data_IF_200838034377
#
_entry.id   IF_200838034377
#
_cell.length_a   1.000
_cell.length_b   1.000
_cell.length_c   1.000
_cell.angle_alpha   90.00
_cell.angle_beta   90.00
_cell.angle_gamma   90.00
#
_symmetry.space_group_name_H-M   'P 1'
#
loop_
_entity.id
_entity.type
_entity.pdbx_description
1 polymer ?
#
# COMPACT_ATOMS: atom_id res chain seq x y z
N UNK A 1 20.08 5.25 15.82
CA UNK A 1 18.80 4.45 15.47
C UNK A 1 17.76 5.17 14.59
N UNK A 2 18.77 6.36 13.91
CA UNK A 2 17.78 6.54 12.88
C UNK A 2 17.93 5.42 11.51
N UNK A 3 19.27 5.03 11.56
CA UNK A 3 19.52 3.74 10.14
C UNK A 3 18.65 3.06 10.61
N UNK A 4 18.28 2.26 11.46
CA UNK A 4 17.81 1.58 11.86
C UNK A 4 15.88 1.86 11.75
N UNK A 5 15.39 2.48 11.99
CA UNK A 5 14.35 3.39 11.37
C UNK A 5 14.36 3.38 9.96
N UNK A 6 15.69 4.05 9.00
CA UNK A 6 15.85 3.74 7.46
C UNK A 6 15.28 2.31 7.38
N UNK A 7 15.60 1.21 7.65
CA UNK A 7 16.20 -0.09 7.48
C UNK A 7 14.43 -0.18 7.65
N UNK A 8 13.77 -0.24 8.60
CA UNK A 8 12.56 -0.72 8.84
C UNK A 8 11.32 0.32 8.16
N UNK A 9 11.82 1.17 7.58
CA UNK A 9 10.95 2.12 6.47
C UNK A 9 10.98 1.94 5.39
N UNK A 10 12.24 1.58 4.59
CA UNK A 10 12.05 0.71 2.97
C UNK A 10 11.95 -0.69 3.20
N UNK A 11 11.87 -1.39 4.54
CA UNK A 11 11.37 -2.88 4.52
C UNK A 11 10.54 -2.68 4.38
N UNK A 12 9.29 -1.83 5.21
CA UNK A 12 7.88 -1.37 5.05
C UNK A 12 7.32 -1.33 3.87
N UNK A 13 8.13 -0.22 3.00
CA UNK A 13 8.06 0.23 1.45
C UNK A 13 8.08 -0.86 0.50
N UNK A 14 8.75 -1.89 0.40
CA UNK A 14 9.07 -3.76 -0.01
C UNK A 14 8.12 -4.26 0.10
N UNK A 15 7.72 -4.29 1.24
CA UNK A 15 6.63 -5.14 1.54
C UNK A 15 5.42 -4.94 1.51
N UNK A 16 4.54 -3.63 1.64
CA UNK A 16 4.22 -2.99 1.27
C UNK A 16 3.66 -2.69 -0.48
N UNK A 17 4.87 -2.02 -0.53
CA UNK A 17 3.86 -1.72 -1.96
C UNK A 17 4.70 -2.80 -3.11
N UNK A 18 5.52 -3.53 -3.08
CA UNK A 18 5.77 -4.77 -2.93
C UNK A 18 5.04 -5.78 -3.68
N UNK A 19 4.43 -6.33 -2.40
CA UNK A 19 3.51 -7.21 -2.28
C UNK A 19 1.76 -6.80 -3.34
N UNK A 20 1.58 -5.01 -3.30
CA UNK A 20 0.65 -4.41 -4.28
C UNK A 20 1.21 -4.75 -5.78
N UNK A 21 2.60 -4.29 -6.18
CA UNK A 21 2.50 -4.79 -7.42
C UNK A 21 2.61 -5.87 -7.77
N UNK A 22 3.07 -7.08 -7.13
CA UNK A 22 3.15 -8.54 -6.99
C UNK A 22 1.00 -8.91 -7.47
N UNK A 23 0.03 -8.27 -6.67
CA UNK A 23 -0.93 -8.74 -6.78
C UNK A 23 -1.71 -7.90 -7.74
N UNK A 24 -1.06 -6.90 -8.52
CA UNK A 24 -1.35 -6.01 -9.47
C UNK A 24 -1.26 -6.87 -11.42
N UNK A 25 0.36 -7.27 -10.90
CA UNK A 25 0.58 -8.08 -12.17
C UNK A 25 -0.11 -9.31 -12.23
N UNK A 26 -0.03 -9.60 -11.16
CA UNK A 26 -0.48 -11.21 -11.52
C UNK A 26 -2.17 -11.30 -11.61
N UNK A 27 -2.93 -10.30 -10.78
CA UNK A 27 -3.94 -10.24 -11.36
C UNK A 27 -4.33 -9.56 -12.65
N UNK A 28 -3.26 -8.64 -13.45
CA UNK A 28 -3.49 -8.46 -14.95
C UNK A 28 -2.97 -9.75 -15.36
N UNK A 29 -2.43 -10.89 -15.54
CA UNK A 29 -2.20 -11.64 -16.47
C UNK A 29 -3.06 -13.01 -15.71
N UNK A 30 -3.58 -12.82 -14.92
CA UNK A 30 -4.54 -14.01 -14.86
C UNK A 30 -5.93 -13.13 -15.65
N UNK A 31 -6.04 -12.43 -15.86
CA UNK A 31 -7.10 -12.49 -17.15
C UNK A 31 -7.27 -13.51 -18.06
N UNK A 32 -5.87 -13.93 -18.70
CA UNK A 32 -6.10 -14.58 -19.83
C UNK A 32 -6.09 -16.24 -19.17
N UNK A 33 -6.23 -16.54 -17.76
CA UNK A 33 -6.50 -17.84 -17.59
C UNK A 33 -7.88 -18.76 -17.80
N UNK A 34 -8.10 -19.59 -17.18
CA UNK A 34 -9.29 -20.38 -17.15
C UNK A 34 -10.05 -19.98 -15.91
N UNK A 35 -11.33 -19.55 -15.32
CA UNK A 35 -12.05 -18.65 -14.66
C UNK A 35 -11.94 -19.37 -13.00
N UNK A 36 -11.79 -21.04 -13.22
CA UNK A 36 -11.67 -22.06 -12.27
C UNK A 36 -9.41 -21.75 -11.64
N UNK A 37 -8.82 -21.77 -12.29
CA UNK A 37 -7.23 -21.59 -12.04
C UNK A 37 -6.82 -19.93 -11.77
N UNK A 38 -7.61 -18.73 -12.33
CA UNK A 38 -7.99 -18.12 -11.85
C UNK A 38 -8.38 -17.65 -9.96
N UNK A 39 -9.06 -17.91 -9.68
CA UNK A 39 -10.01 -18.27 -8.40
C UNK A 39 -9.27 -18.94 -7.81
N UNK A 40 -8.57 -20.13 -7.94
CA UNK A 40 -8.01 -20.95 -7.23
C UNK A 40 -6.45 -20.28 -6.99
N UNK A 41 -5.70 -19.47 -7.18
CA UNK A 41 -4.42 -18.82 -7.55
C UNK A 41 -4.85 -17.44 -6.86
N UNK A 42 -5.91 -16.84 -7.11
CA UNK A 42 -6.32 -15.51 -6.43
C UNK A 42 -6.55 -15.45 -5.05
N UNK A 43 -7.18 -17.18 -4.42
CA UNK A 43 -7.49 -17.19 -3.34
C UNK A 43 -5.81 -17.67 -2.44
N UNK A 44 -4.85 -18.22 -3.05
CA UNK A 44 -3.96 -18.55 -2.03
C UNK A 44 -3.42 -17.54 -2.29
N UNK A 45 -3.11 -16.51 -2.83
CA UNK A 45 -2.38 -14.92 -3.21
C UNK A 45 -3.10 -14.45 -2.04
N UNK A 46 -3.75 -14.53 -1.40
CA UNK A 46 -4.57 -13.38 -0.79
C UNK A 46 -4.26 -13.46 0.52
N UNK A 47 -3.13 -14.26 1.29
CA UNK A 47 -1.89 -14.13 2.32
C UNK A 47 -1.05 -13.00 1.26
N UNK A 48 -0.42 -13.11 0.71
CA UNK A 48 0.53 -11.74 0.46
C UNK A 48 -0.09 -10.01 0.46
N UNK A 49 -1.67 -10.13 0.89
CA UNK A 49 -2.29 -8.77 1.69
C UNK A 49 -1.85 -8.81 3.16
N UNK A 50 -1.92 -9.86 3.47
CA UNK A 50 -0.97 -9.40 4.58
C UNK A 50 0.62 -9.02 5.45
N UNK A 51 1.28 -9.56 3.95
CA UNK A 51 2.67 -8.90 4.15
C UNK A 51 2.49 -6.89 3.54
N UNK A 52 0.98 -6.88 2.54
CA UNK A 52 1.05 -5.38 2.52
C UNK A 52 0.64 -4.57 3.52
N UNK A 53 -0.18 -5.22 4.46
CA UNK A 53 -0.98 -4.43 5.95
C UNK A 53 0.28 -4.39 6.84
N UNK A 54 1.15 -5.75 7.03
CA UNK A 54 2.26 -5.03 7.72
C UNK A 54 3.16 -4.50 7.19
N UNK A 55 3.33 -4.31 5.83
CA UNK A 55 4.46 -3.65 5.36
C UNK A 55 4.32 -1.63 5.45
N UNK A 56 2.71 -1.76 5.49
CA UNK A 56 1.90 -0.57 5.62
C UNK A 56 1.84 0.18 7.27
N UNK A 57 2.08 -0.75 8.27
CA UNK A 57 2.20 -0.54 9.56
C UNK A 57 3.50 -0.27 9.86
N UNK A 58 4.29 -1.08 9.37
CA UNK A 58 5.77 -0.42 9.29
C UNK A 58 5.87 0.93 8.60
N UNK A 59 5.90 0.99 7.12
CA UNK A 59 5.91 2.38 6.78
C UNK A 59 5.29 3.56 7.67
N UNK A 60 4.20 3.27 7.96
CA UNK A 60 3.55 4.32 8.86
C UNK A 60 4.01 4.88 10.52
N UNK A 61 4.60 3.54 11.34
CA UNK A 61 5.21 3.65 12.33
C UNK A 61 6.73 4.56 12.48
N UNK A 62 7.09 3.51 10.98
CA UNK A 62 8.62 3.90 11.11
C UNK A 62 8.55 5.84 10.42
N UNK A 63 7.70 5.85 9.43
CA UNK A 63 7.77 7.62 8.97
C UNK A 63 7.39 8.56 9.74
N UNK A 64 6.43 8.13 10.70
CA UNK A 64 5.94 8.93 11.61
C UNK A 64 6.94 9.34 12.65
N UNK A 65 8.13 8.58 12.84
CA UNK A 65 9.09 8.00 13.98
C UNK A 65 10.51 9.07 13.33
N UNK A 66 10.72 9.10 11.89
CA UNK A 66 11.56 9.65 11.16
C UNK A 66 10.98 11.46 11.05
N UNK A 67 9.62 11.71 10.82
CA UNK A 67 9.30 12.81 10.98
C UNK A 67 9.75 14.09 11.92
N UNK A 68 9.89 13.20 13.11
CA UNK A 68 10.01 13.88 14.56
C UNK A 68 11.22 15.30 14.42
N UNK A 69 12.24 14.72 14.11
CA UNK A 69 13.17 15.78 13.57
C UNK A 69 12.94 17.17 12.88
N UNK A 70 12.00 16.79 11.99
CA UNK A 70 11.83 18.28 11.10
C UNK A 70 10.15 18.42 11.10
N UNK A 71 9.96 18.79 12.18
CA UNK A 71 8.75 19.34 13.11
C UNK A 71 8.72 20.70 12.62
N UNK A 72 9.46 21.62 12.59
CA UNK A 72 9.53 22.42 12.33
C UNK A 72 9.83 23.20 11.12
N UNK A 73 10.28 22.16 10.37
CA UNK A 73 10.68 22.68 9.01
C UNK A 73 9.50 22.14 8.31
N UNK A 74 8.79 21.59 8.30
CA UNK A 74 7.55 20.27 7.93
C UNK A 74 7.10 21.87 6.81
N UNK A 75 6.56 22.67 7.61
CA UNK A 75 5.77 23.22 6.62
C UNK A 75 6.64 23.96 5.21
N UNK A 76 7.91 24.29 5.53
CA UNK A 76 8.99 24.20 3.94
C UNK A 76 9.08 23.18 3.16
N UNK A 77 8.95 22.20 3.40
CA UNK A 77 8.90 20.72 2.84
C UNK A 77 7.53 20.38 2.10
N UNK A 78 7.33 20.60 0.72
CA UNK A 78 5.75 20.46 0.16
C UNK A 78 5.85 19.24 -0.54
N UNK A 79 6.64 18.73 -0.70
CA UNK A 79 6.84 17.11 -1.50
C UNK A 79 6.66 15.76 0.22
N UNK A 80 7.13 16.32 0.98
CA UNK A 80 6.62 16.01 2.18
C UNK A 80 5.32 15.41 2.47
N UNK A 81 4.49 16.50 2.10
CA UNK A 81 2.84 16.63 2.48
C UNK A 81 2.15 15.93 1.25
N UNK A 82 3.14 16.13 0.10
CA UNK A 82 2.26 15.13 -0.78
C UNK A 82 2.90 13.82 -0.71
N UNK A 83 3.84 13.47 -0.41
CA UNK A 83 4.37 11.80 0.83
C UNK A 83 3.20 11.38 1.40
N UNK A 84 2.82 12.18 2.77
CA UNK A 84 2.20 12.12 3.88
C UNK A 84 0.39 11.95 3.13
N UNK A 85 0.21 12.40 2.30
CA UNK A 85 -1.23 12.13 1.86
C UNK A 85 -1.10 10.95 1.08
N UNK A 86 -0.23 10.48 0.14
CA UNK A 86 0.00 9.32 -0.53
C UNK A 86 -0.31 8.58 0.20
N UNK A 87 0.50 8.33 1.00
CA UNK A 87 0.60 7.30 2.62
C UNK A 87 -1.02 7.39 3.27
N UNK A 88 -1.38 8.28 3.84
CA UNK A 88 -2.99 8.32 4.02
C UNK A 88 -4.07 7.58 2.70
N UNK A 89 -4.14 7.86 1.76
CA UNK A 89 -4.94 7.54 0.63
C UNK A 89 -4.51 5.99 0.56
N UNK A 90 -3.09 5.32 0.90
CA UNK A 90 -2.87 3.96 1.15
C UNK A 90 -3.81 3.41 1.92
N UNK A 91 -3.18 3.98 3.35
CA UNK A 91 -3.97 3.50 4.29
C UNK A 91 -5.51 3.44 4.49
N UNK A 92 -6.24 4.65 3.86
CA UNK A 92 -7.48 4.87 3.41
C UNK A 92 -8.25 3.38 2.73
N UNK A 93 -7.88 3.12 1.64
CA UNK A 93 -7.49 1.89 0.38
C UNK A 93 -7.64 0.89 1.22
N UNK A 94 -6.52 1.02 1.96
CA UNK A 94 -6.48 -0.78 2.86
C UNK A 94 -7.35 -1.11 3.83
N UNK A 95 -7.82 0.26 4.70
CA UNK A 95 -8.81 0.02 5.69
C UNK A 95 -10.14 -0.34 4.80
N UNK A 96 -10.62 0.20 3.86
CA UNK A 96 -11.99 0.04 2.74
C UNK A 96 -11.54 -1.47 2.09
N UNK A 97 -10.95 -2.07 2.15
CA UNK A 97 -10.88 -3.13 1.39
C UNK A 97 -10.38 -4.25 2.41
N UNK A 98 -10.40 -3.94 4.15
CA UNK A 98 -10.55 -4.52 4.70
C UNK A 98 -12.25 -5.13 5.12
N UNK A 99 -12.68 -3.64 5.51
CA UNK A 99 -14.13 -3.60 5.57
C UNK A 99 -15.16 -4.19 4.38
N UNK A 100 -14.61 -3.76 3.37
CA UNK A 100 -15.77 -4.50 1.93
C UNK A 100 -15.24 -5.81 1.43
N UNK A 101 -14.10 -6.50 2.50
CA UNK A 101 -13.63 -7.88 2.07
C UNK A 101 -14.48 -8.69 3.39
N UNK A 102 -15.18 -7.84 4.13
CA UNK A 102 -15.88 -8.49 5.63
C UNK A 102 -17.26 -8.46 5.22
N UNK A 103 -17.95 -7.67 4.19
CA UNK A 103 -19.23 -7.69 3.75
C UNK A 103 -19.62 -8.42 2.46
N UNK A 104 -18.69 -9.35 1.99
CA UNK A 104 -18.60 -9.96 0.70
C UNK A 104 -19.72 -11.44 1.54
N UNK A 105 -19.88 -11.92 2.25
CA UNK A 105 -20.76 -12.54 2.25
C UNK A 105 -22.33 -12.26 2.28
N UNK A 106 -22.31 -11.30 2.77
CA UNK A 106 -23.85 -10.61 2.99
C UNK A 106 -24.52 -9.70 1.36
N UNK A 107 -23.24 -8.88 1.13
CA UNK A 107 -23.10 -8.66 -0.12
C UNK A 107 -21.92 -8.87 -1.26
N UNK A 108 -22.01 -9.47 -2.17
CA UNK A 108 -21.33 -10.23 -3.39
C UNK A 108 -20.89 -8.55 -4.16
N UNK A 109 -21.46 -8.06 -4.34
CA UNK A 109 -21.65 -6.73 -5.41
C UNK A 109 -20.11 -6.03 -4.51
N UNK A 110 -19.54 -6.33 -3.12
CA UNK A 110 -18.71 -5.41 -2.45
C UNK A 110 -17.10 -6.12 -3.44
N UNK A 111 -17.50 -7.08 -3.83
CA UNK A 111 -15.94 -7.29 -4.38
C UNK A 111 -15.65 -6.72 -5.51
N UNK A 112 -16.72 -5.92 -6.62
CA UNK A 112 -16.27 -4.95 -7.76
C UNK A 112 -15.34 -4.49 -7.45
N UNK A 113 -16.02 -3.54 -6.34
CA UNK A 113 -14.79 -2.85 -5.59
C UNK A 113 -13.57 -2.39 -5.64
N UNK A 114 -12.97 -3.93 -4.76
CA UNK A 114 -11.74 -4.20 -4.57
C UNK A 114 -10.28 -3.91 -6.06
N UNK A 115 -11.01 -4.36 -6.89
CA UNK A 115 -9.55 -4.08 -7.64
C UNK A 115 -9.52 -2.38 -8.05
N UNK A 116 -10.26 -1.54 -7.85
CA UNK A 116 -9.82 -0.52 -7.73
C UNK A 116 -9.61 0.15 -7.00
N UNK A 117 -9.84 -0.47 -5.62
CA UNK A 117 -9.02 0.04 -4.55
C UNK A 117 -7.19 -0.31 -4.53
N UNK A 118 -7.30 -1.52 -5.02
CA UNK A 118 -5.92 -1.86 -5.15
C UNK A 118 -5.19 -1.19 -6.46
N UNK A 119 -5.55 -0.76 -7.24
CA UNK A 119 -4.75 0.19 -8.22
C UNK A 119 -4.82 1.66 -8.02
N UNK A 120 -6.06 2.15 -7.23
CA UNK A 120 -5.87 3.42 -6.68
C UNK A 120 -4.42 3.48 -5.34
N UNK A 121 -4.30 2.33 -4.76
CA UNK A 121 -3.21 2.08 -3.71
C UNK A 121 -2.09 1.91 -4.25
N UNK A 122 -1.72 1.29 -5.48
CA UNK A 122 -0.79 1.34 -6.63
C UNK A 122 -0.14 2.52 -6.83
N UNK A 123 -1.09 3.32 -7.20
CA UNK A 123 -0.91 4.20 -8.04
C UNK A 123 -0.18 5.61 -6.40
N UNK A 124 -1.28 5.54 -5.32
CA UNK A 124 -0.89 6.56 -4.69
C UNK A 124 0.94 5.95 -4.12
N UNK A 125 1.18 4.62 -3.63
CA UNK A 125 2.48 3.68 -3.12
C UNK A 125 3.63 4.42 -4.29
N UNK A 126 3.59 4.55 -5.69
CA UNK A 126 4.46 5.38 -6.69
C UNK A 126 4.27 6.63 -6.53
N UNK A 127 3.47 7.44 -6.63
CA UNK A 127 3.52 8.71 -6.34
C UNK A 127 4.37 8.97 -4.61
N UNK A 128 3.66 8.40 -3.18
CA UNK A 128 4.43 8.30 -2.10
C UNK A 128 6.16 8.15 -2.33
N UNK A 129 6.57 7.28 -3.34
CA UNK A 129 7.77 6.93 -3.70
C UNK A 129 8.57 8.17 -4.41
N UNK A 130 8.24 8.85 -5.50
CA UNK A 130 8.20 10.07 -5.98
C UNK A 130 8.42 10.88 -5.54
N UNK A 131 7.53 11.13 -4.32
CA UNK A 131 7.64 12.79 -3.40
C UNK A 131 8.59 12.11 -1.95
N UNK A 132 8.91 11.60 -2.02
CA UNK A 132 10.17 10.90 -1.25
C UNK A 132 11.18 11.01 -1.83
N UNK A 133 11.44 10.90 -3.07
CA UNK A 133 12.61 10.57 -3.98
C UNK A 133 12.76 12.36 -3.97
N UNK A 134 11.78 13.21 -4.08
CA UNK A 134 11.74 14.88 -4.34
C UNK A 134 11.92 15.42 -2.68
N UNK A 135 11.58 14.52 -1.96
CA UNK A 135 11.52 15.65 -0.45
C UNK A 135 13.46 15.46 0.14
N UNK A 136 13.91 14.60 -0.40
CA UNK A 136 14.91 14.24 0.52
C UNK A 136 16.44 14.30 -1.14
N UNK A 137 16.39 14.51 -2.01
CA UNK A 137 17.51 14.91 -2.88
C UNK A 137 17.54 16.63 -3.00
#
# INVERSE_FOLDING_TARGET
MRDVLLLVHFLGLVLGAGSGFALFFIGHLAQRWPAEARRETMVRLFALRYASYVGLLLLVLSGGALLRPYSTQLAQMPWLWVKALAVTVIVICAVLGVWRMRQVPQQPAALLRLPILGKVSLAASVLAILAAVMAFS
#
